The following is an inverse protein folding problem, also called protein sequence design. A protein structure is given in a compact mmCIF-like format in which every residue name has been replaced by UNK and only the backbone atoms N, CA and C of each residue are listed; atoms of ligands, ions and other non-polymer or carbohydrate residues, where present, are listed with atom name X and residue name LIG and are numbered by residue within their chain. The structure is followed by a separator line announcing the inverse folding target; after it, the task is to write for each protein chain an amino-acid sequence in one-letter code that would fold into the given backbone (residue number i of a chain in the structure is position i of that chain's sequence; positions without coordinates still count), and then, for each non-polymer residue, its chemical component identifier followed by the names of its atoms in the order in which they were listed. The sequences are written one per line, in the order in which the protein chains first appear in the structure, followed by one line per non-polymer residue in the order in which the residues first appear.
data_IF_398960267154
#
_entry.id   IF_398960267154
#
_cell.length_a   1.000
_cell.length_b   1.000
_cell.length_c   1.000
_cell.angle_alpha   90.00
_cell.angle_beta   90.00
_cell.angle_gamma   90.00
#
_symmetry.space_group_name_H-M   'P 1'
#
loop_
_entity.id
_entity.type
_entity.pdbx_description
1 polymer ?
#
# COMPACT_ATOMS: atom_id res chain seq x y z
N UNK A 1 16.90 -19.81 23.51
CA UNK A 1 16.40 -18.23 23.43
C UNK A 1 17.91 -17.86 22.89
N UNK A 2 17.22 -16.51 21.98
CA UNK A 2 18.28 -15.75 21.30
C UNK A 2 18.85 -14.89 22.07
N UNK A 3 20.34 -14.96 22.21
CA UNK A 3 21.13 -14.39 23.40
C UNK A 3 21.10 -12.64 23.61
N UNK A 4 21.29 -12.26 24.81
CA UNK A 4 21.19 -10.62 24.79
C UNK A 4 22.11 -10.01 23.99
N UNK A 5 22.96 -10.34 23.09
CA UNK A 5 23.88 -9.55 22.42
C UNK A 5 23.36 -9.77 21.07
N UNK A 6 22.07 -10.93 20.56
CA UNK A 6 21.08 -10.78 19.22
C UNK A 6 20.04 -9.91 19.31
N UNK A 7 20.14 -9.38 20.57
CA UNK A 7 18.75 -8.13 20.64
C UNK A 7 19.91 -6.66 20.67
N UNK A 8 20.78 -6.56 21.20
CA UNK A 8 21.97 -5.48 20.65
C UNK A 8 22.31 -5.04 19.66
N UNK A 9 22.78 -6.18 19.07
CA UNK A 9 22.32 -6.06 17.10
C UNK A 9 21.52 -5.76 16.75
N UNK A 10 20.30 -6.55 16.75
CA UNK A 10 19.45 -6.41 16.05
C UNK A 10 18.94 -4.78 15.95
N UNK A 11 19.04 -4.51 17.42
CA UNK A 11 18.59 -2.50 17.57
C UNK A 11 19.85 -1.92 16.80
N UNK A 12 20.70 -2.04 17.09
CA UNK A 12 21.66 -1.24 16.57
C UNK A 12 21.19 -1.39 14.89
N UNK A 13 21.22 -2.49 14.72
CA UNK A 13 21.08 -2.13 12.85
C UNK A 13 19.95 -1.77 11.95
N UNK A 14 18.49 -2.22 13.08
CA UNK A 14 17.75 -0.89 12.70
C UNK A 14 17.64 0.36 12.63
N UNK A 15 18.28 1.06 14.09
CA UNK A 15 18.42 2.13 14.10
C UNK A 15 19.22 2.58 12.68
N UNK A 16 19.98 1.92 12.11
CA UNK A 16 21.38 2.58 11.16
C UNK A 16 20.04 2.31 10.07
N UNK A 17 19.22 1.57 9.46
CA UNK A 17 18.37 1.76 8.61
C UNK A 17 17.14 2.67 8.79
N UNK A 18 16.66 2.84 9.87
CA UNK A 18 16.22 4.45 10.48
C UNK A 18 17.06 5.56 9.88
N UNK A 19 17.81 5.37 10.18
CA UNK A 19 18.86 6.99 10.24
C UNK A 19 19.31 7.06 8.55
N UNK A 20 19.13 5.80 7.39
CA UNK A 20 19.67 5.50 5.95
C UNK A 20 18.56 5.90 5.41
N UNK A 21 16.90 5.80 6.13
CA UNK A 21 15.59 6.29 5.45
C UNK A 21 15.45 7.93 6.04
N UNK A 22 16.17 8.27 6.90
CA UNK A 22 16.13 9.83 6.82
C UNK A 22 15.28 10.07 8.21
N UNK A 23 14.60 9.24 9.54
CA UNK A 23 14.66 9.59 10.30
C UNK A 23 13.24 9.95 10.55
N UNK A 24 12.32 9.97 9.50
CA UNK A 24 11.09 10.61 9.60
C UNK A 24 9.90 9.91 8.81
N UNK A 25 8.54 10.28 9.04
CA UNK A 25 7.57 9.65 8.28
C UNK A 25 7.48 10.38 7.00
N UNK A 26 7.63 9.71 5.66
CA UNK A 26 7.85 10.03 4.43
C UNK A 26 6.16 10.75 3.96
N UNK A 27 5.40 10.61 4.78
CA UNK A 27 4.30 11.14 4.71
C UNK A 27 3.74 12.38 4.88
N UNK A 28 4.18 12.51 6.83
CA UNK A 28 3.42 13.29 7.52
C UNK A 28 4.74 14.24 8.08
N UNK A 29 5.90 13.44 8.19
CA UNK A 29 7.19 14.29 8.49
C UNK A 29 7.41 13.91 10.32
N UNK A 30 6.37 13.18 10.83
CA UNK A 30 6.36 12.60 12.49
C UNK A 30 7.82 12.02 12.49
N UNK A 31 8.95 12.09 13.10
CA UNK A 31 9.81 11.61 13.95
C UNK A 31 9.40 10.00 14.81
N UNK A 32 7.85 10.47 15.92
CA UNK A 32 7.75 9.31 16.51
C UNK A 32 7.18 8.06 15.93
N UNK A 33 7.51 6.99 16.26
CA UNK A 33 5.93 5.57 15.97
C UNK A 33 6.66 5.54 14.63
N UNK A 34 8.15 5.29 14.56
CA UNK A 34 8.43 5.29 12.23
C UNK A 34 7.90 3.15 12.77
N UNK A 35 7.87 2.83 11.40
CA UNK A 35 7.26 1.58 11.18
C UNK A 35 8.47 1.79 9.46
N UNK A 36 8.61 0.46 9.25
CA UNK A 36 9.17 0.57 8.22
C UNK A 36 8.17 -0.39 7.05
N UNK A 37 7.49 0.36 6.03
CA UNK A 37 6.68 0.18 4.99
C UNK A 37 7.19 0.01 4.00
N UNK A 38 6.89 -1.13 2.97
CA UNK A 38 7.51 -1.51 1.91
C UNK A 38 6.42 -0.45 0.62
N UNK A 39 7.57 0.19 -0.11
CA UNK A 39 6.47 1.22 -0.84
C UNK A 39 5.82 0.57 -1.96
N UNK A 40 6.53 -0.52 -2.58
CA UNK A 40 5.79 -1.36 -3.32
C UNK A 40 5.98 -2.89 -2.92
N UNK A 41 4.79 -3.32 -1.88
CA UNK A 41 4.61 -4.36 -1.53
C UNK A 41 5.08 -5.66 -2.72
N UNK A 42 4.83 -5.45 -3.75
CA UNK A 42 5.20 -6.54 -4.64
C UNK A 42 6.51 -6.95 -4.52
N UNK A 43 7.41 -5.88 -4.61
CA UNK A 43 9.03 -5.89 -4.80
C UNK A 43 9.37 -6.55 -3.53
N UNK A 44 8.58 -6.96 -2.51
CA UNK A 44 9.19 -7.32 -1.27
C UNK A 44 9.97 -8.42 -1.03
N UNK A 45 10.66 -9.00 -0.77
CA UNK A 45 11.17 -9.99 -0.54
C UNK A 45 11.52 -10.60 0.94
N UNK A 46 11.05 -9.71 2.12
CA UNK A 46 11.02 -9.74 3.07
C UNK A 46 10.89 -9.25 4.20
N UNK A 47 10.62 -9.18 5.33
CA UNK A 47 9.86 -8.42 6.36
C UNK A 47 11.50 -7.56 7.18
N UNK A 48 12.06 -6.33 7.25
CA UNK A 48 13.18 -5.90 7.84
C UNK A 48 13.15 -6.29 8.97
N UNK A 49 12.17 -6.61 9.97
CA UNK A 49 12.05 -6.77 10.93
C UNK A 49 12.59 -8.44 11.30
N UNK A 50 12.23 -8.91 10.25
CA UNK A 50 13.12 -10.89 10.18
C UNK A 50 13.83 -11.26 9.84
N UNK A 51 14.62 -9.86 8.79
CA UNK A 51 15.98 -10.09 8.21
C UNK A 51 17.31 -10.09 9.27
N UNK A 52 17.12 -10.47 10.57
CA UNK A 52 18.59 -10.86 11.09
C UNK A 52 19.14 -12.04 10.93
N UNK A 53 18.73 -12.45 10.02
CA UNK A 53 19.82 -14.01 10.04
C UNK A 53 20.67 -13.29 8.60
N UNK A 54 20.01 -12.17 7.60
CA UNK A 54 20.48 -11.69 6.27
C UNK A 54 21.58 -11.06 6.38
N UNK A 55 22.84 -11.46 5.43
CA UNK A 55 24.17 -10.44 5.39
C UNK A 55 23.52 -8.81 5.16
N UNK A 56 24.23 -8.02 5.25
CA UNK A 56 24.21 -6.70 5.56
C UNK A 56 23.92 -5.64 3.53
N UNK A 57 24.37 -6.93 2.88
CA UNK A 57 23.95 -6.27 1.41
C UNK A 57 22.67 -6.57 1.32
N UNK A 58 22.02 -7.83 1.69
CA UNK A 58 20.68 -8.70 1.29
C UNK A 58 19.98 -7.36 2.26
N UNK A 59 20.26 -7.15 3.40
CA UNK A 59 19.05 -6.25 4.24
C UNK A 59 19.05 -4.96 4.20
N UNK A 60 20.72 -4.33 3.45
CA UNK A 60 20.06 -3.13 3.32
C UNK A 60 19.42 -3.00 1.49
N UNK A 61 19.54 -3.92 0.76
CA UNK A 61 18.47 -3.86 -0.56
C UNK A 61 17.28 -3.72 -0.46
N UNK A 62 17.20 -4.30 0.97
CA UNK A 62 15.65 -4.87 0.88
C UNK A 62 14.89 -3.23 1.98
N UNK A 63 15.77 -2.82 2.66
CA UNK A 63 15.94 -1.10 3.22
C UNK A 63 15.02 -0.26 2.21
N UNK A 64 16.21 -0.47 1.34
CA UNK A 64 15.96 0.46 0.09
C UNK A 64 14.57 0.60 -0.81
N UNK A 65 14.10 -0.06 -0.55
CA UNK A 65 12.51 -0.51 -1.23
C UNK A 65 11.66 0.09 0.02
N UNK A 66 12.39 0.29 1.31
CA UNK A 66 11.08 0.83 2.09
C UNK A 66 11.38 2.41 2.16
N UNK A 67 10.33 2.52 3.20
CA UNK A 67 9.83 4.08 3.51
C UNK A 67 9.41 4.18 4.83
N UNK A 68 9.83 5.10 5.47
CA UNK A 68 9.17 5.26 7.33
C UNK A 68 7.91 6.23 7.25
N UNK A 69 6.88 5.20 8.00
CA UNK A 69 5.71 5.67 7.68
C UNK A 69 5.35 5.98 9.56
N UNK A 70 4.70 6.94 9.81
CA UNK A 70 4.70 6.67 11.35
C UNK A 70 3.32 5.51 11.66
N UNK A 71 2.60 5.25 13.04
CA UNK A 71 2.08 4.37 12.66
C UNK A 71 0.64 4.38 12.03
N UNK A 72 -0.21 5.41 12.26
CA UNK A 72 -1.53 6.35 11.91
C UNK A 72 -1.20 6.03 9.98
N UNK A 73 0.03 7.01 9.59
CA UNK A 73 0.18 6.69 8.02
C UNK A 73 0.14 5.66 7.29
N UNK A 74 1.13 4.28 8.54
CA UNK A 74 1.33 3.06 7.91
C UNK A 74 -0.37 2.41 7.57
N UNK A 75 -0.81 2.96 8.71
CA UNK A 75 -2.45 2.25 8.78
C UNK A 75 -3.49 3.08 7.72
N UNK A 76 -3.15 4.29 7.69
CA UNK A 76 -3.80 4.58 6.37
C UNK A 76 -3.42 4.22 4.97
N UNK A 77 -2.53 4.10 5.10
CA UNK A 77 -1.49 3.24 3.57
C UNK A 77 -2.16 1.69 3.10
N UNK A 78 -2.00 0.80 4.59
CA UNK A 78 -2.43 -0.36 4.11
C UNK A 78 -3.96 -0.57 3.90
N UNK A 79 -4.53 0.30 4.75
CA UNK A 79 -5.93 0.47 4.62
C UNK A 79 -6.53 0.86 3.12
N UNK A 80 -5.63 1.60 2.24
CA UNK A 80 -5.53 2.05 1.01
C UNK A 80 -5.65 0.42 0.40
N UNK A 81 -4.63 0.20 0.53
CA UNK A 81 -3.52 -0.81 -0.53
C UNK A 81 -4.85 -2.11 -0.02
N UNK A 82 -4.92 -2.35 1.09
CA UNK A 82 -6.37 -3.53 1.09
C UNK A 82 -8.04 -3.01 0.39
N UNK A 83 -8.20 -1.62 0.59
CA UNK A 83 -9.16 -1.49 -0.32
C UNK A 83 -9.12 -1.15 -1.93
N UNK A 84 -7.59 -1.42 -2.78
CA UNK A 84 -7.15 -1.62 -3.62
C UNK A 84 -7.60 -3.41 -3.89
N UNK A 85 -6.99 -4.33 -3.14
CA UNK A 85 -6.73 -5.43 -3.10
C UNK A 85 -7.90 -6.28 -3.01
N UNK A 86 -9.07 -5.64 -2.12
CA UNK A 86 -10.01 -6.48 -2.04
C UNK A 86 -11.29 -6.48 -2.61
N UNK A 87 -10.91 -5.17 -3.73
CA UNK A 87 -12.19 -5.42 -4.96
C UNK A 87 -11.53 -5.73 -6.21
N UNK A 88 -11.98 -6.47 -7.36
CA UNK A 88 -11.81 -6.44 -8.48
C UNK A 88 -11.22 -7.63 -9.41
N UNK A 89 -9.64 -7.76 -9.38
CA UNK A 89 -9.68 -8.46 -10.56
C UNK A 89 -8.85 -9.86 -10.01
N UNK A 90 -8.95 -10.11 -9.05
CA UNK A 90 -8.52 -11.90 -8.27
C UNK A 90 -10.19 -12.23 -8.15
N UNK A 91 -11.08 -11.81 -8.65
CA UNK A 91 -12.34 -12.11 -8.92
C UNK A 91 -12.62 -12.69 -10.55
N UNK A 92 -12.60 -13.66 -10.68
CA UNK A 92 -12.76 -14.18 -12.03
C UNK A 92 -13.19 -13.36 -13.10
N UNK A 93 -15.01 -13.08 -12.43
CA UNK A 93 -15.96 -12.34 -12.87
C UNK A 93 -16.04 -10.83 -13.46
N UNK A 94 -14.87 -10.03 -12.08
CA UNK A 94 -14.84 -8.53 -12.26
C UNK A 94 -14.28 -8.40 -13.55
N UNK A 95 -15.44 -7.58 -14.15
CA UNK A 95 -14.93 -6.91 -15.57
C UNK A 95 -14.22 -5.45 -15.35
N UNK A 96 -13.78 -5.20 -13.97
CA UNK A 96 -13.28 -3.82 -13.79
C UNK A 96 -12.14 -4.28 -13.21
N UNK A 97 -10.58 -3.35 -14.12
CA UNK A 97 -9.45 -3.55 -13.83
C UNK A 97 -9.09 -2.49 -12.47
N UNK A 98 -8.03 -2.23 -12.26
CA UNK A 98 -7.60 -1.13 -11.10
C UNK A 98 -7.40 0.12 -11.98
N UNK A 99 -6.89 0.23 -13.23
CA UNK A 99 -6.99 1.16 -13.77
C UNK A 99 -8.46 1.51 -14.32
N UNK A 100 -9.25 0.94 -14.62
CA UNK A 100 -10.22 1.42 -14.97
C UNK A 100 -11.48 1.92 -13.64
N UNK A 101 -10.83 1.44 -12.19
CA UNK A 101 -11.42 1.76 -11.42
C UNK A 101 -10.67 3.31 -10.75
N UNK A 102 -9.50 3.37 -11.01
CA UNK A 102 -8.81 4.39 -10.53
C UNK A 102 -9.42 5.53 -11.25
N UNK A 103 -9.38 5.57 -12.91
CA UNK A 103 -10.10 5.98 -13.39
C UNK A 103 -11.56 6.66 -13.52
N UNK A 104 -12.63 5.86 -12.88
CA UNK A 104 -13.43 6.20 -12.68
C UNK A 104 -13.81 6.94 -11.33
N UNK A 105 -12.67 7.04 -10.31
CA UNK A 105 -12.67 7.89 -9.55
C UNK A 105 -12.31 9.13 -9.30
N UNK A 106 -11.25 8.97 -10.36
CA UNK A 106 -10.47 10.52 -11.08
C UNK A 106 -11.70 11.35 -12.41
N UNK A 107 -12.38 10.86 -12.93
CA UNK A 107 -13.53 11.34 -14.06
C UNK A 107 -14.92 11.53 -13.52
N UNK A 108 -15.17 11.20 -12.39
CA UNK A 108 -16.90 11.35 -11.65
C UNK A 108 -17.62 12.48 -11.55
N UNK A 109 -18.26 12.99 -12.64
CA UNK A 109 -19.13 13.97 -12.66
C UNK A 109 -20.33 13.68 -12.20
N UNK A 110 -21.02 14.08 -11.56
CA UNK A 110 -22.69 13.50 -10.94
C UNK A 110 -23.72 14.65 -11.71
N UNK A 111 -24.30 13.16 -12.26
CA UNK A 111 -25.28 13.60 -13.76
C UNK A 111 -24.98 13.97 -14.99
N UNK A 112 -23.35 13.69 -14.59
CA UNK A 112 -23.26 14.14 -16.22
C UNK A 112 -22.94 12.67 -17.21
N UNK A 113 -23.26 13.20 -18.81
CA UNK A 113 -23.62 11.90 -19.57
C UNK A 113 -22.74 11.01 -20.20
N UNK A 114 -21.73 11.26 -19.46
CA UNK A 114 -20.55 10.59 -20.60
C UNK A 114 -20.04 10.08 -18.88
N UNK A 115 -18.98 10.95 -18.20
CA UNK A 115 -18.84 10.69 -17.17
C UNK A 115 -19.71 10.24 -15.67
N UNK A 116 -20.85 10.23 -15.85
CA UNK A 116 -21.88 10.19 -14.70
C UNK A 116 -22.00 8.46 -14.42
N UNK A 117 -22.28 7.83 -13.55
CA UNK A 117 -22.71 6.53 -13.11
C UNK A 117 -23.19 5.58 -14.34
N UNK A 118 -24.03 6.16 -15.17
CA UNK A 118 -24.60 5.20 -16.35
C UNK A 118 -23.85 5.48 -17.19
N UNK A 119 -23.16 6.58 -17.91
CA UNK A 119 -21.93 6.73 -18.83
C UNK A 119 -20.36 6.02 -18.55
N UNK A 120 -20.08 6.10 -17.20
CA UNK A 120 -18.82 4.73 -17.01
C UNK A 120 -18.98 3.63 -16.88
N UNK A 121 -20.57 3.24 -16.31
CA UNK A 121 -20.95 2.00 -16.46
C UNK A 121 -20.98 1.52 -17.90
N UNK A 122 -21.44 2.20 -19.07
CA UNK A 122 -21.25 2.07 -20.39
C UNK A 122 -20.00 2.03 -21.03
N UNK A 123 -18.91 2.59 -20.56
CA UNK A 123 -17.97 2.86 -20.83
C UNK A 123 -16.89 1.56 -20.62
N UNK A 124 -17.23 0.95 -19.05
CA UNK A 124 -16.42 -0.60 -18.84
C UNK A 124 -17.33 -1.46 -18.62
N UNK A 125 -18.29 -1.82 -19.65
CA UNK A 125 -19.42 -3.00 -20.00
C UNK A 125 -19.61 -3.44 -18.62
N UNK A 126 -20.00 -2.29 -17.55
CA UNK A 126 -20.63 -2.54 -16.01
C UNK A 126 -22.08 -1.83 -15.82
N UNK A 127 -22.59 -2.35 -14.80
CA UNK A 127 -23.91 -1.89 -14.34
C UNK A 127 -23.08 -0.67 -13.61
N UNK A 128 -24.49 0.02 -13.69
CA UNK A 128 -24.26 1.44 -13.03
C UNK A 128 -23.92 1.38 -11.62
N UNK A 129 -24.37 0.78 -10.80
CA UNK A 129 -23.90 0.22 -9.27
C UNK A 129 -23.08 -0.19 -9.47
N UNK A 130 -22.49 -0.83 -9.79
CA UNK A 130 -20.84 -1.69 -10.00
C UNK A 130 -20.00 -0.43 -9.96
N UNK A 131 -20.26 0.97 -10.61
CA UNK A 131 -19.29 2.26 -10.52
C UNK A 131 -19.56 2.97 -9.49
N UNK A 132 -20.92 2.84 -9.08
CA UNK A 132 -21.40 3.29 -7.16
C UNK A 132 -20.58 2.99 -6.14
N UNK A 133 -20.39 1.51 -6.31
CA UNK A 133 -19.42 0.92 -5.65
C UNK A 133 -18.25 0.48 -5.54
N UNK A 134 -17.78 1.05 -6.59
CA UNK A 134 -16.38 1.26 -7.38
C UNK A 134 -16.07 2.64 -6.39
N UNK A 135 -16.73 3.50 -6.69
CA UNK A 135 -16.48 5.40 -6.13
C UNK A 135 -16.74 5.15 -4.52
N UNK A 136 -17.67 4.47 -3.86
CA UNK A 136 -17.74 4.17 -2.55
C UNK A 136 -16.81 3.28 -1.81
N UNK A 137 -15.73 2.83 -2.46
CA UNK A 137 -14.67 1.87 -1.99
C UNK A 137 -15.16 0.39 -1.55
N UNK A 138 -16.18 -0.36 -2.10
CA UNK A 138 -17.19 -1.22 -1.71
C UNK A 138 -16.49 -2.03 -2.57
N UNK A 139 -16.43 -3.52 -2.29
CA UNK A 139 -16.07 -4.73 -2.72
C UNK A 139 -17.26 -4.66 -3.96
N UNK A 140 -16.67 -4.59 -5.26
CA UNK A 140 -16.69 -4.62 -6.47
C UNK A 140 -17.09 -6.31 -7.12
N UNK A 141 -18.09 -6.70 -7.68
CA UNK A 141 -18.76 -8.08 -8.54
C UNK A 141 -18.22 -7.38 -9.97
#
# INVERSE_FOLDING_TARGET
MPSKDYYLNRRARLAKAVEKLGGRCASCGSEYSLQFDHIDPSTKSANVSEMHYHSDSVFYAEVEKCQLLCSACHIQKTKFDLSYLVAGELNGMSKLTMDSVQFIRENYIPRHKVYGARGLGRMFGVTHQTVLSALNGETWK
#
